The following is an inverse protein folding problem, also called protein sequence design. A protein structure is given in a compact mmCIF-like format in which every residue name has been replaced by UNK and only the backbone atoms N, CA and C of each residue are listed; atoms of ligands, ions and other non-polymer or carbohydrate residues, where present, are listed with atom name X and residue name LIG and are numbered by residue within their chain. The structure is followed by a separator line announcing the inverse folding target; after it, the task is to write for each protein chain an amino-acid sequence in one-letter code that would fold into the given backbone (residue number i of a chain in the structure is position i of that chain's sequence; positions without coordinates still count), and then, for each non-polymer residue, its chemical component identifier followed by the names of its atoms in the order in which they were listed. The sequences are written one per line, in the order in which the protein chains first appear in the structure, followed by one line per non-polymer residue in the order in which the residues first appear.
data_IF_441121753005
#
_entry.id   IF_441121753005
#
_cell.length_a   1.000
_cell.length_b   1.000
_cell.length_c   1.000
_cell.angle_alpha   90.00
_cell.angle_beta   90.00
_cell.angle_gamma   90.00
#
_symmetry.space_group_name_H-M   'P 1'
#
loop_
_entity.id
_entity.type
_entity.pdbx_description
1 polymer ?
#
# COMPACT_ATOMS: atom_id res chain seq x y z
N UNK A 1 12.68 23.09 2.60
CA UNK A 1 12.59 22.62 3.90
C UNK A 1 11.06 22.23 4.11
N UNK A 2 10.62 20.98 4.75
CA UNK A 2 8.92 21.02 5.27
C UNK A 2 8.28 21.90 5.73
N UNK A 3 9.04 22.96 6.80
CA UNK A 3 8.49 24.22 7.36
C UNK A 3 8.44 25.33 6.43
N UNK A 4 9.21 25.28 5.30
CA UNK A 4 8.66 26.53 3.92
C UNK A 4 7.23 26.48 3.56
N UNK A 5 7.55 24.88 2.90
CA UNK A 5 6.51 24.29 2.21
C UNK A 5 4.94 24.64 3.04
N UNK A 6 5.19 24.56 4.49
CA UNK A 6 3.90 24.45 5.48
C UNK A 6 3.91 26.48 5.90
N UNK A 7 4.64 26.60 6.03
CA UNK A 7 4.08 28.15 5.93
C UNK A 7 3.32 29.06 4.53
N UNK A 8 4.13 28.37 3.76
CA UNK A 8 3.58 28.64 2.27
C UNK A 8 2.19 28.16 1.97
N UNK A 9 1.71 26.83 2.77
CA UNK A 9 0.35 26.43 2.25
C UNK A 9 -0.61 27.04 3.43
N UNK A 10 -0.50 27.93 4.76
CA UNK A 10 -0.60 28.01 5.66
C UNK A 10 -0.10 29.58 6.19
N UNK A 11 -0.43 30.47 5.16
CA UNK A 11 0.21 32.41 5.87
C UNK A 11 -0.37 32.15 7.07
N UNK A 12 -0.14 32.98 7.73
CA UNK A 12 -0.33 33.70 9.14
C UNK A 12 0.36 32.89 10.21
N UNK A 13 1.09 31.41 9.87
CA UNK A 13 1.69 30.23 10.67
C UNK A 13 2.72 30.73 11.32
N UNK A 14 3.59 31.63 10.89
CA UNK A 14 4.79 32.07 10.74
C UNK A 14 5.44 31.82 11.97
N UNK A 15 4.55 31.70 12.95
CA UNK A 15 5.01 31.31 14.79
C UNK A 15 5.22 29.69 15.04
N UNK A 16 5.30 29.19 14.04
CA UNK A 16 4.52 27.70 13.98
C UNK A 16 5.97 26.95 14.04
N UNK A 17 6.17 26.09 15.23
CA UNK A 17 7.46 25.44 14.93
C UNK A 17 7.15 23.32 15.50
N UNK A 18 8.41 22.96 14.55
CA UNK A 18 8.60 21.67 15.06
C UNK A 18 8.62 20.81 16.41
N UNK A 19 7.84 20.62 16.82
CA UNK A 19 7.96 19.97 18.53
C UNK A 19 8.65 18.67 18.19
N UNK A 20 7.80 18.00 17.61
CA UNK A 20 8.57 16.49 17.80
C UNK A 20 8.58 15.56 16.20
N UNK A 21 9.82 14.90 15.90
CA UNK A 21 9.12 13.73 14.68
C UNK A 21 9.51 12.43 15.04
N UNK A 22 9.23 11.20 14.22
CA UNK A 22 9.39 10.18 14.60
C UNK A 22 9.72 9.31 13.04
N UNK A 23 10.55 8.56 13.17
CA UNK A 23 10.44 7.92 12.18
C UNK A 23 9.79 6.55 12.09
N UNK A 24 9.70 6.14 10.85
CA UNK A 24 8.87 4.48 10.84
C UNK A 24 9.36 3.60 9.30
N UNK A 25 9.08 3.03 9.64
CA UNK A 25 9.09 1.74 8.48
C UNK A 25 7.84 1.30 7.84
N UNK A 26 8.23 1.64 6.33
CA UNK A 26 7.16 0.89 5.21
C UNK A 26 7.36 -0.32 4.77
N UNK A 27 6.65 -1.52 4.90
CA UNK A 27 7.08 -2.66 3.79
C UNK A 27 6.39 -2.43 2.73
N UNK A 28 7.61 -1.84 1.99
CA UNK A 28 7.38 -2.10 0.80
C UNK A 28 7.82 -3.01 -0.36
N UNK A 29 7.18 -3.63 -1.19
CA UNK A 29 6.92 -4.36 -2.19
C UNK A 29 7.79 -4.23 -3.20
N UNK A 30 7.89 -5.09 -3.92
CA UNK A 30 9.79 -5.01 -5.27
C UNK A 30 8.94 -3.62 -6.38
N UNK A 31 7.60 -4.35 -6.39
CA UNK A 31 6.79 -2.89 -7.53
C UNK A 31 5.85 -1.95 -6.59
N UNK A 32 6.05 -1.70 -5.39
CA UNK A 32 5.27 -0.71 -4.56
C UNK A 32 3.39 -1.62 -4.39
N UNK A 33 3.31 -2.48 -5.27
CA UNK A 33 1.97 -2.80 -5.01
C UNK A 33 1.53 -3.93 -4.05
N UNK A 34 0.29 -3.76 -3.45
CA UNK A 34 0.25 -4.84 -2.36
C UNK A 34 0.07 -6.02 -2.90
N UNK A 35 0.38 -7.09 -2.15
CA UNK A 35 -0.04 -8.48 -2.45
C UNK A 35 -0.96 -8.76 -1.16
N UNK A 36 -2.31 -9.16 -1.78
CA UNK A 36 -3.15 -9.76 -1.09
C UNK A 36 -4.25 -10.99 -2.15
N UNK A 37 -4.76 -11.93 -1.35
CA UNK A 37 -5.61 -13.08 -1.72
C UNK A 37 -5.25 -14.17 -1.03
N UNK A 38 -5.48 -15.53 -2.14
CA UNK A 38 -4.98 -17.27 -1.04
C UNK A 38 -3.98 -17.42 -1.68
N UNK A 39 -2.87 -17.81 -0.75
CA UNK A 39 -1.28 -18.34 -1.39
C UNK A 39 -1.89 -20.10 -1.53
N UNK A 40 -1.46 -19.94 -3.49
CA UNK A 40 -1.68 -21.18 -3.62
C UNK A 40 -0.90 -22.11 -3.55
N UNK A 41 0.56 -22.07 -2.57
CA UNK A 41 1.33 -22.97 -2.28
C UNK A 41 0.57 -23.65 -1.18
N UNK A 42 -0.28 -23.11 -0.11
CA UNK A 42 -0.50 -23.31 1.34
C UNK A 42 -2.38 -23.34 0.97
N UNK A 43 -2.65 -24.54 1.45
CA UNK A 43 -4.43 -24.27 1.24
C UNK A 43 -4.77 -23.82 2.65
N UNK A 44 -5.88 -22.51 2.79
CA UNK A 44 -6.56 -22.46 3.83
C UNK A 44 -5.47 -20.96 3.91
N UNK A 45 -4.24 -20.43 3.67
CA UNK A 45 -3.75 -19.53 3.91
C UNK A 45 -4.25 -18.36 2.76
N UNK A 46 -4.38 -17.13 3.62
CA UNK A 46 -4.46 -16.21 2.86
C UNK A 46 -3.86 -14.76 2.97
N UNK A 47 -3.29 -13.95 2.25
CA UNK A 47 -2.18 -12.81 2.75
C UNK A 47 -2.50 -11.72 2.50
N UNK A 48 -1.89 -10.41 3.19
CA UNK A 48 -2.69 -8.89 2.69
C UNK A 48 -1.05 -7.99 3.43
N UNK A 49 -0.15 -7.99 2.14
CA UNK A 49 0.90 -7.43 2.92
C UNK A 49 1.78 -6.50 1.92
N UNK A 50 2.68 -5.93 1.88
CA UNK A 50 3.19 -5.05 0.99
C UNK A 50 2.86 -3.63 0.49
N UNK A 51 2.00 -3.30 1.41
CA UNK A 51 0.90 -2.11 1.47
C UNK A 51 2.09 -0.83 0.71
N UNK A 52 3.28 -0.93 0.98
CA UNK A 52 4.33 0.61 0.46
C UNK A 52 3.76 1.55 0.94
N UNK A 53 3.45 1.67 2.33
CA UNK A 53 3.03 2.84 2.97
C UNK A 53 1.10 3.51 2.85
N UNK A 54 0.26 2.55 1.81
CA UNK A 54 -0.99 3.00 1.73
C UNK A 54 -1.81 2.10 2.49
N UNK A 55 -1.29 0.97 3.18
CA UNK A 55 -2.08 0.14 3.64
C UNK A 55 -3.53 0.36 4.37
N UNK A 56 -2.76 1.85 5.79
CA UNK A 56 -3.88 2.22 6.00
C UNK A 56 -5.43 2.84 5.58
N UNK A 57 -5.47 3.95 4.60
CA UNK A 57 -6.17 4.57 4.19
C UNK A 57 -6.80 3.48 2.91
N UNK A 58 -6.45 2.57 2.96
CA UNK A 58 -7.19 1.24 1.98
C UNK A 58 -7.54 0.41 2.53
N UNK A 59 -7.54 -0.31 4.42
CA UNK A 59 -7.80 -1.14 5.22
C UNK A 59 -8.90 -1.77 5.07
N UNK A 60 -10.34 -0.73 5.22
CA UNK A 60 -11.68 -1.14 5.14
C UNK A 60 -11.85 -1.71 4.03
N UNK A 61 -11.73 -1.43 2.74
CA UNK A 61 -12.02 -2.09 1.28
C UNK A 61 -10.56 -3.24 1.46
N UNK A 62 -9.53 -3.77 1.53
CA UNK A 62 -8.51 -4.68 1.51
C UNK A 62 -9.55 -5.91 2.99
N UNK A 63 -9.67 -5.27 3.84
CA UNK A 63 -10.46 -6.00 4.90
C UNK A 63 -11.80 -6.84 4.15
N UNK A 64 -12.97 -6.10 3.27
CA UNK A 64 -14.14 -6.59 2.38
C UNK A 64 -13.13 -7.65 1.14
N UNK A 65 -12.28 -7.31 0.81
CA UNK A 65 -11.93 -8.06 0.10
C UNK A 65 -11.33 -9.46 0.39
N UNK A 66 -10.41 -9.34 1.37
CA UNK A 66 -9.78 -10.79 2.66
C UNK A 66 -11.18 -11.73 2.66
N UNK A 67 -11.77 -10.63 3.67
CA UNK A 67 -13.07 -11.67 3.75
C UNK A 67 -14.24 -12.18 3.02
N UNK A 68 -14.44 -12.00 1.98
CA UNK A 68 -15.35 -12.11 0.34
C UNK A 68 -14.26 -13.38 -0.13
N UNK A 69 -13.39 -12.83 -0.39
CA UNK A 69 -12.26 -14.64 -0.40
C UNK A 69 -11.97 -15.56 0.07
N UNK A 70 -12.12 -15.10 1.88
CA UNK A 70 -12.26 -16.48 2.67
C UNK A 70 -13.35 -17.37 2.79
N UNK A 71 -14.25 -16.29 2.67
CA UNK A 71 -15.71 -16.99 2.57
C UNK A 71 -16.29 -17.87 1.38
N UNK A 72 -16.78 -16.63 0.58
CA UNK A 72 -17.21 -17.34 -0.65
C UNK A 72 -15.82 -17.42 -2.02
N UNK A 73 -14.79 -17.27 -1.37
CA UNK A 73 -13.84 -17.78 -2.61
C UNK A 73 -13.45 -16.59 -3.21
N UNK A 74 -13.69 -15.90 -3.27
CA UNK A 74 -14.68 -14.64 -5.02
C UNK A 74 -14.75 -13.27 -4.19
N UNK A 75 -14.49 -12.48 -4.94
CA UNK A 75 -14.91 -10.65 -4.24
C UNK A 75 -15.34 -10.11 -5.94
N UNK A 76 -16.40 -9.65 -6.06
CA UNK A 76 -16.83 -8.71 -6.92
C UNK A 76 -16.25 -7.46 -7.38
N UNK A 77 -15.74 -6.67 -6.05
CA UNK A 77 -15.39 -5.70 -5.91
C UNK A 77 -14.06 -5.17 -6.78
N UNK A 78 -13.01 -6.45 -7.17
CA UNK A 78 -12.25 -5.82 -8.21
C UNK A 78 -11.59 -7.46 -8.76
N UNK A 79 -10.75 -7.12 -9.62
CA UNK A 79 -9.98 -8.40 -10.02
C UNK A 79 -8.80 -8.74 -9.10
N UNK A 80 -8.73 -9.43 -8.21
CA UNK A 80 -7.54 -9.64 -7.29
C UNK A 80 -6.53 -10.55 -7.81
N UNK A 81 -6.71 -11.32 -9.10
CA UNK A 81 -5.70 -11.66 -10.02
C UNK A 81 -4.27 -11.13 -10.00
N UNK A 82 -4.25 -9.94 -10.26
CA UNK A 82 -2.93 -9.39 -10.17
C UNK A 82 -2.22 -9.07 -9.17
N UNK A 83 -2.72 -9.18 -8.27
CA UNK A 83 -2.21 -8.91 -6.72
C UNK A 83 -1.78 -10.47 -6.07
N UNK A 84 -1.89 -11.61 -6.55
CA UNK A 84 -1.28 -12.72 -5.91
C UNK A 84 0.35 -12.60 -5.61
N UNK A 85 0.57 -13.68 -4.29
CA UNK A 85 2.25 -12.98 -4.20
C UNK A 85 2.81 -13.86 -4.76
N UNK A 86 2.46 -14.65 -5.48
CA UNK A 86 3.13 -15.54 -6.36
C UNK A 86 3.89 -14.84 -7.82
N UNK A 87 3.54 -13.96 -8.14
CA UNK A 87 3.42 -12.81 -9.11
C UNK A 87 5.31 -12.49 -8.68
N UNK A 88 5.69 -12.24 -7.58
CA UNK A 88 6.83 -11.88 -6.85
C UNK A 88 8.06 -13.22 -7.53
N UNK A 89 7.95 -14.60 -7.04
CA UNK A 89 8.76 -15.22 -7.80
C UNK A 89 8.48 -15.43 -9.19
N UNK A 90 7.33 -14.47 -9.85
CA UNK A 90 7.28 -15.51 -11.51
C UNK A 90 7.97 -13.90 -11.73
N UNK A 91 8.29 -13.17 -11.62
CA UNK A 91 9.07 -11.71 -11.94
C UNK A 91 7.68 -10.95 -12.95
N UNK A 92 6.46 -11.53 -12.26
CA UNK A 92 5.47 -10.74 -13.44
C UNK A 92 4.83 -9.53 -12.25
N UNK A 93 5.84 -8.45 -11.97
CA UNK A 93 5.53 -6.65 -11.86
C UNK A 93 4.72 -5.88 -12.02
N UNK A 94 3.52 -5.83 -11.50
CA UNK A 94 2.37 -4.73 -11.45
C UNK A 94 3.42 -2.95 -11.57
N UNK A 95 4.14 -3.30 -12.54
CA UNK A 95 5.01 -1.60 -13.01
C UNK A 95 3.85 -0.73 -13.47
N UNK A 96 3.08 -0.08 -12.59
CA UNK A 96 2.56 0.79 -12.71
C UNK A 96 3.04 1.86 -13.92
N UNK A 97 2.77 2.20 -15.01
CA UNK A 97 3.43 3.14 -16.18
C UNK A 97 3.74 4.20 -15.29
N UNK A 98 4.78 5.20 -16.05
CA UNK A 98 5.68 5.65 -15.77
C UNK A 98 5.37 6.96 -14.91
N UNK A 99 5.60 6.88 -13.75
CA UNK A 99 5.53 8.47 -12.61
C UNK A 99 5.14 7.19 -11.14
N UNK A 100 4.82 5.47 -10.94
CA UNK A 100 5.28 5.28 -10.01
C UNK A 100 6.88 5.01 -9.74
N UNK A 101 7.72 5.50 -9.14
CA UNK A 101 9.07 6.12 -8.83
C UNK A 101 9.05 6.01 -7.36
N UNK A 102 10.12 5.81 -7.04
CA UNK A 102 10.31 6.17 -5.48
C UNK A 102 10.32 7.56 -4.93
N UNK A 103 9.86 8.70 -6.11
CA UNK A 103 9.26 10.04 -6.07
C UNK A 103 8.36 9.96 -5.31
N UNK A 104 6.97 9.30 -4.86
CA UNK A 104 5.93 9.03 -4.08
C UNK A 104 5.96 9.09 -3.13
N UNK A 105 7.10 8.32 -2.39
CA UNK A 105 7.39 8.18 -0.81
C UNK A 105 7.98 9.29 -0.26
N UNK A 106 8.63 10.67 -0.56
CA UNK A 106 8.87 12.03 -0.22
C UNK A 106 8.20 12.89 0.01
#
# INVERSE_FOLDING_TARGET
SLMERFSRRFPGQDSASMMRGYTGVYDCSPDFQPAFGKVQALDGLFVGAGFSGHGFKLSPGIGKFISDLVIDGSTDMIDVSPFRIERFAEDDLLLGGEGYSNRSLA
#
